data_IF_243813095564
#
_entry.id   IF_243813095564
#
_cell.length_a   1.000
_cell.length_b   1.000
_cell.length_c   1.000
_cell.angle_alpha   90.00
_cell.angle_beta   90.00
_cell.angle_gamma   90.00
#
_symmetry.space_group_name_H-M   'P 1'
#
loop_
_entity.id
_entity.type
_entity.pdbx_description
1 polymer ?
#
# COMPACT_ATOMS: atom_id res chain seq x y z
N UNK A 1 28.70 26.88 20.30
CA UNK A 1 27.90 27.29 19.62
C UNK A 1 27.04 26.09 19.30
N UNK A 2 26.59 25.74 19.71
CA UNK A 2 25.65 24.12 19.96
C UNK A 2 24.05 24.79 21.00
N UNK A 3 23.75 24.93 22.40
CA UNK A 3 23.18 25.02 22.78
C UNK A 3 21.81 25.65 22.43
N UNK A 4 21.42 26.32 21.72
CA UNK A 4 20.40 27.64 21.09
C UNK A 4 19.84 26.49 20.23
N UNK A 5 20.26 25.38 19.47
CA UNK A 5 19.53 24.82 18.42
C UNK A 5 18.92 23.15 19.09
N UNK A 6 19.40 22.91 20.57
CA UNK A 6 18.82 21.38 20.82
C UNK A 6 17.56 22.18 21.79
N UNK A 7 17.24 23.19 22.42
CA UNK A 7 15.93 23.86 22.89
C UNK A 7 14.79 23.99 21.93
N UNK A 8 15.12 24.78 20.43
CA UNK A 8 13.99 25.05 19.58
C UNK A 8 13.70 23.66 18.93
N UNK A 9 14.75 22.61 19.08
CA UNK A 9 14.35 20.97 18.75
C UNK A 9 13.31 20.35 19.40
N UNK A 10 13.85 20.44 20.81
CA UNK A 10 12.95 19.94 21.61
C UNK A 10 11.69 20.94 21.71
N UNK A 11 11.22 21.94 21.67
CA UNK A 11 9.95 22.20 22.02
C UNK A 11 9.42 22.19 20.41
N UNK A 12 9.86 22.11 19.18
CA UNK A 12 9.53 21.52 17.98
C UNK A 12 8.70 20.01 18.01
N UNK A 13 9.62 19.01 18.47
CA UNK A 13 9.38 17.80 19.14
C UNK A 13 8.32 17.84 19.44
N UNK A 14 8.24 18.36 20.74
CA UNK A 14 6.71 18.58 21.48
C UNK A 14 5.83 19.00 20.59
N UNK A 15 5.30 19.89 20.09
CA UNK A 15 4.30 20.07 19.35
C UNK A 15 4.19 19.39 17.88
N UNK A 16 5.44 18.62 17.45
CA UNK A 16 5.32 17.82 16.15
C UNK A 16 5.95 16.07 16.04
N UNK A 17 5.99 15.69 17.40
CA UNK A 17 6.48 14.50 17.78
C UNK A 17 5.97 13.30 16.98
N UNK A 18 5.31 13.25 16.63
CA UNK A 18 4.41 11.89 15.18
C UNK A 18 5.28 12.20 14.22
N UNK A 19 5.48 13.58 13.53
CA UNK A 19 6.11 13.80 12.07
C UNK A 19 7.64 13.66 12.62
N UNK A 20 8.39 14.17 13.53
CA UNK A 20 9.68 14.12 13.87
C UNK A 20 10.16 12.46 14.14
N UNK A 21 9.15 11.75 14.99
CA UNK A 21 9.67 10.39 14.75
C UNK A 21 9.56 9.55 13.84
N UNK A 22 8.62 10.07 12.54
CA UNK A 22 8.38 8.93 11.20
C UNK A 22 9.73 9.22 10.29
N UNK A 23 10.30 10.44 10.21
CA UNK A 23 10.80 11.14 9.84
C UNK A 23 12.11 10.43 10.09
N UNK A 24 12.95 10.44 11.55
CA UNK A 24 13.60 9.84 11.76
C UNK A 24 13.95 8.14 12.12
N UNK A 25 12.34 7.55 12.10
CA UNK A 25 12.49 6.31 11.71
C UNK A 25 12.83 5.62 10.61
N UNK A 26 12.51 6.59 8.94
CA UNK A 26 12.84 6.43 8.03
C UNK A 26 14.28 6.18 7.46
N UNK A 27 15.22 7.19 8.42
CA UNK A 27 16.41 7.99 8.21
C UNK A 27 17.41 7.01 8.80
N UNK A 28 17.12 6.58 9.89
CA UNK A 28 17.25 4.76 10.72
C UNK A 28 17.58 3.78 10.21
N UNK A 29 16.01 3.65 10.15
CA UNK A 29 15.56 2.41 8.91
C UNK A 29 16.82 2.27 7.80
N UNK A 30 16.65 3.24 6.89
CA UNK A 30 17.74 3.64 5.96
C UNK A 30 19.10 2.95 5.99
N UNK A 31 19.49 3.75 7.14
CA UNK A 31 20.97 3.53 7.51
C UNK A 31 21.41 2.25 7.73
N UNK A 32 20.39 1.81 8.56
CA UNK A 32 20.39 0.37 9.34
C UNK A 32 20.35 -0.65 7.94
N UNK A 33 20.00 -0.33 6.85
CA UNK A 33 18.96 -1.46 6.26
C UNK A 33 20.92 -1.20 5.35
N UNK A 34 21.26 -0.23 4.65
CA UNK A 34 22.10 0.12 3.73
C UNK A 34 23.71 -0.68 4.99
N UNK A 35 23.68 -0.78 5.97
CA UNK A 35 24.88 -1.25 6.92
C UNK A 35 24.91 -2.76 6.87
N UNK A 36 23.89 -3.06 6.78
CA UNK A 36 23.18 -4.60 6.97
C UNK A 36 23.25 -5.48 5.45
N UNK A 37 23.40 -4.35 4.81
CA UNK A 37 23.91 -5.22 3.41
C UNK A 37 24.94 -5.50 2.65
N UNK A 38 25.84 -5.18 4.14
CA UNK A 38 27.56 -5.61 3.96
C UNK A 38 27.75 -6.97 4.38
N UNK A 39 26.80 -7.43 5.46
CA UNK A 39 27.45 -8.46 6.28
C UNK A 39 26.54 -9.82 6.00
N UNK A 40 27.02 -10.79 5.61
CA UNK A 40 26.17 -12.29 5.13
C UNK A 40 25.52 -12.72 6.55
N UNK A 41 24.25 -12.60 6.48
CA UNK A 41 23.42 -13.59 6.50
C UNK A 41 23.45 -14.31 7.76
N UNK A 42 22.12 -13.75 8.92
CA UNK A 42 21.28 -15.01 9.48
C UNK A 42 20.44 -14.11 10.61
N UNK A 43 21.30 -13.03 11.18
CA UNK A 43 19.77 -11.67 11.96
C UNK A 43 19.00 -11.72 11.15
N UNK A 44 18.48 -11.46 9.78
CA UNK A 44 17.60 -10.57 8.87
C UNK A 44 16.70 -10.84 9.30
N UNK A 45 16.04 -11.98 9.77
CA UNK A 45 14.65 -12.63 10.29
C UNK A 45 14.16 -11.73 11.62
N UNK A 46 14.61 -11.74 12.34
CA UNK A 46 14.53 -10.52 13.35
C UNK A 46 14.96 -9.72 13.46
N UNK A 47 15.09 -8.82 12.66
CA UNK A 47 15.08 -7.17 12.31
C UNK A 47 14.17 -6.88 11.52
N UNK A 48 13.35 -7.91 10.38
CA UNK A 48 12.30 -7.65 9.67
C UNK A 48 10.88 -7.82 10.45
N UNK A 49 11.02 -8.38 12.07
CA UNK A 49 10.08 -9.20 12.52
C UNK A 49 9.07 -7.78 13.36
N UNK A 50 9.65 -7.07 13.93
CA UNK A 50 9.09 -5.07 13.86
C UNK A 50 8.27 -4.83 13.10
N UNK A 51 8.38 -4.86 11.87
CA UNK A 51 7.64 -4.40 10.49
C UNK A 51 6.87 -5.24 9.95
N UNK A 52 7.08 -6.31 10.34
CA UNK A 52 5.73 -7.36 9.60
C UNK A 52 4.62 -7.52 11.09
N UNK A 53 5.30 -6.96 12.38
CA UNK A 53 3.76 -7.28 13.18
C UNK A 53 3.14 -6.20 13.25
N UNK A 54 3.36 -4.59 12.85
CA UNK A 54 3.38 -3.30 12.41
C UNK A 54 2.13 -3.73 11.17
N UNK A 55 2.89 -4.48 10.11
CA UNK A 55 1.85 -4.61 8.83
C UNK A 55 0.38 -5.58 9.58
N UNK A 56 0.96 -6.60 10.36
CA UNK A 56 -0.32 -7.27 10.58
C UNK A 56 -1.85 -6.62 11.32
N UNK A 57 -1.18 -5.73 12.20
CA UNK A 57 -1.72 -5.02 13.09
C UNK A 57 -2.41 -4.01 12.15
N UNK A 58 -1.86 -3.44 10.89
CA UNK A 58 -2.81 -2.55 10.29
C UNK A 58 -4.01 -2.95 9.65
N UNK A 59 -3.44 -4.52 8.66
CA UNK A 59 -4.03 -4.92 7.89
C UNK A 59 -5.37 -5.70 8.96
N UNK A 60 -5.18 -6.11 10.09
CA UNK A 60 -6.36 -6.43 11.26
C UNK A 60 -7.44 -5.18 11.46
N UNK A 61 -6.85 -4.27 11.15
CA UNK A 61 -7.66 -2.65 11.42
C UNK A 61 -8.17 -2.30 10.02
N UNK A 62 -7.66 -1.89 9.30
CA UNK A 62 -8.50 -1.70 7.81
C UNK A 62 -9.67 -2.09 7.25
N UNK A 63 -10.18 -3.28 7.66
CA UNK A 63 -11.18 -3.85 7.35
C UNK A 63 -12.10 -3.40 8.34
N UNK A 64 -12.39 -3.12 9.39
CA UNK A 64 -13.65 -2.98 10.53
C UNK A 64 -13.54 -1.65 10.04
N UNK A 65 -12.63 -0.88 9.86
CA UNK A 65 -12.44 0.82 10.16
C UNK A 65 -13.41 1.24 8.69
N UNK A 66 -12.77 0.77 7.37
CA UNK A 66 -13.77 0.95 6.20
C UNK A 66 -15.08 0.79 6.20
N UNK A 67 -15.28 -0.70 6.76
CA UNK A 67 -16.96 -1.32 6.57
C UNK A 67 -17.61 0.14 7.62
N UNK A 68 -17.23 0.59 8.91
CA UNK A 68 -17.68 1.75 9.49
C UNK A 68 -17.83 2.60 9.43
N UNK A 69 -16.41 3.35 8.66
CA UNK A 69 -16.63 4.42 7.75
C UNK A 69 -17.19 4.81 6.95
N UNK A 70 -17.43 3.88 5.65
CA UNK A 70 -18.23 4.00 4.88
C UNK A 70 -19.70 3.77 5.36
N UNK A 71 -20.35 2.78 6.21
CA UNK A 71 -21.50 2.85 6.81
C UNK A 71 -21.71 4.58 7.37
N UNK A 72 -21.15 4.80 8.28
CA UNK A 72 -21.56 6.10 8.98
C UNK A 72 -21.69 7.36 8.00
N UNK A 73 -20.59 7.35 7.13
CA UNK A 73 -20.76 7.99 6.16
C UNK A 73 -21.74 8.82 5.24
N UNK A 74 -22.18 7.08 4.83
CA UNK A 74 -23.26 6.99 3.72
C UNK A 74 -24.67 7.23 4.08
N UNK A 75 -25.46 6.88 5.71
CA UNK A 75 -26.01 7.17 6.54
C UNK A 75 -26.29 8.65 6.55
N UNK A 76 -25.33 9.20 6.90
CA UNK A 76 -25.71 11.01 6.70
C UNK A 76 -25.67 11.65 6.04
N UNK A 77 -26.09 10.78 4.68
CA UNK A 77 -26.17 11.81 3.23
C UNK A 77 -27.29 11.43 2.50
N UNK A 78 -28.45 12.16 2.14
CA UNK A 78 -29.36 11.94 1.31
C UNK A 78 -29.02 11.10 0.00
N UNK A 79 -29.99 10.11 0.20
CA UNK A 79 -28.97 9.22 -0.89
C UNK A 79 -29.15 10.26 -2.91
N UNK A 80 -29.78 10.92 -2.85
CA UNK A 80 -29.79 11.70 -4.20
C UNK A 80 -28.04 12.17 -4.02
N UNK A 81 -28.13 12.88 -3.21
CA UNK A 81 -26.54 13.80 -3.15
C UNK A 81 -25.91 13.00 -3.09
N UNK A 82 -25.70 11.52 -2.30
CA UNK A 82 -24.63 10.53 -2.56
C UNK A 82 -24.38 10.29 -3.84
N UNK A 83 -25.30 10.01 -4.69
CA UNK A 83 -25.35 9.80 -6.01
C UNK A 83 -24.52 10.71 -7.31
N UNK A 84 -24.73 11.93 -6.82
CA UNK A 84 -23.93 13.36 -7.42
C UNK A 84 -22.71 13.30 -6.92
N UNK A 85 -22.31 13.16 -6.09
CA UNK A 85 -21.39 13.27 -5.06
C UNK A 85 -20.47 11.76 -6.02
N UNK A 86 -21.06 11.02 -5.82
CA UNK A 86 -20.05 9.65 -6.32
C UNK A 86 -20.28 9.63 -7.33
N UNK A 87 -20.58 10.44 -8.81
CA UNK A 87 -20.92 10.19 -10.14
C UNK A 87 -19.62 11.32 -10.37
N UNK A 88 -19.57 12.84 -9.64
CA UNK A 88 -18.34 13.39 -9.82
C UNK A 88 -17.04 12.87 -9.39
N UNK A 89 -16.87 12.10 -8.61
CA UNK A 89 -15.58 11.37 -8.18
C UNK A 89 -14.89 10.84 -8.80
N UNK A 90 -16.08 9.45 -9.27
CA UNK A 90 -15.51 8.33 -10.12
C UNK A 90 -15.08 8.72 -11.36
N UNK A 91 -16.07 10.34 -12.03
CA UNK A 91 -15.12 10.79 -13.36
C UNK A 91 -13.75 11.52 -13.13
N UNK A 92 -13.98 12.06 -12.01
CA UNK A 92 -12.57 12.82 -11.41
C UNK A 92 -11.62 11.79 -10.88
N UNK A 93 -12.21 10.56 -10.84
CA UNK A 93 -10.49 9.39 -10.63
C UNK A 93 -10.69 8.63 -11.72
N UNK A 94 -11.65 8.78 -12.83
CA UNK A 94 -11.34 7.75 -14.07
C UNK A 94 -10.22 8.78 -15.05
N UNK A 95 -10.59 10.25 -15.01
CA UNK A 95 -9.78 11.26 -15.70
C UNK A 95 -8.53 10.81 -15.28
N UNK A 96 -8.12 11.26 -14.00
CA UNK A 96 -6.70 11.49 -12.93
C UNK A 96 -5.55 10.28 -13.56
N UNK A 97 -6.63 9.01 -13.52
CA UNK A 97 -6.15 7.72 -13.73
C UNK A 97 -5.44 7.42 -15.40
N UNK A 98 -6.88 8.10 -16.03
CA UNK A 98 -6.49 8.17 -17.45
C UNK A 98 -4.75 8.79 -18.02
N UNK A 99 -4.94 9.69 -17.03
CA UNK A 99 -3.51 10.74 -17.44
C UNK A 99 -2.61 10.02 -16.80
N UNK A 100 -2.48 9.72 -15.64
CA UNK A 100 -1.62 9.06 -14.99
C UNK A 100 -0.82 7.94 -15.60
N UNK A 101 -1.97 7.18 -16.04
CA UNK A 101 -1.30 5.95 -17.16
C UNK A 101 -0.67 6.42 -18.42
N UNK A 102 -1.42 7.51 -19.27
CA UNK A 102 -0.50 7.91 -20.48
C UNK A 102 0.84 8.42 -20.12
N UNK A 103 0.95 9.15 -19.13
CA UNK A 103 2.20 9.84 -19.01
C UNK A 103 3.30 8.62 -18.13
N UNK A 104 2.46 7.65 -17.67
CA UNK A 104 3.29 6.57 -17.24
C UNK A 104 3.63 5.64 -17.78
N UNK A 105 2.99 5.21 -18.93
CA UNK A 105 3.37 4.80 -20.36
C UNK A 105 4.83 5.25 -20.88
N UNK A 106 4.48 6.92 -21.61
CA UNK A 106 4.89 7.68 -21.83
C UNK A 106 6.62 7.62 -21.57
N UNK A 107 6.65 7.71 -20.16
CA UNK A 107 8.10 7.93 -19.26
C UNK A 107 8.25 6.44 -19.78
N UNK A 108 7.96 5.23 -18.84
CA UNK A 108 8.69 3.95 -19.18
C UNK A 108 9.23 3.48 -20.96
N UNK A 109 8.40 3.84 -21.65
CA UNK A 109 8.77 4.23 -22.93
C UNK A 109 10.03 4.99 -23.81
N UNK A 110 10.24 6.10 -22.97
CA UNK A 110 10.98 6.96 -23.21
C UNK A 110 12.67 6.33 -21.68
N UNK A 111 12.38 5.84 -20.90
CA UNK A 111 13.72 5.81 -20.20
C UNK A 111 13.55 3.79 -20.26
N UNK A 112 12.74 2.89 -20.66
CA UNK A 112 13.26 1.83 -21.12
C UNK A 112 13.90 0.76 -19.99
N UNK A 113 13.07 1.25 -18.66
CA UNK A 113 14.08 0.64 -17.37
C UNK A 113 13.95 -0.70 -17.84
N UNK A 114 15.24 -1.46 -17.65
CA UNK A 114 15.34 -3.02 -18.40
C UNK A 114 16.09 -3.22 -19.48
N UNK A 115 16.56 -2.26 -19.95
CA UNK A 115 16.92 -2.62 -21.90
C UNK A 115 18.23 -3.00 -21.59
N UNK A 116 19.13 -3.02 -19.91
CA UNK A 116 20.67 -3.80 -19.80
C UNK A 116 20.44 -5.11 -18.47
N UNK A 117 19.45 -5.38 -18.20
CA UNK A 117 19.50 -6.15 -17.84
C UNK A 117 19.16 -7.52 -18.41
N UNK A 118 19.62 -8.56 -18.52
CA UNK A 118 19.68 -9.83 -19.14
C UNK A 118 18.87 -10.50 -18.00
N UNK A 119 17.24 -10.65 -18.58
CA UNK A 119 16.30 -11.21 -17.63
C UNK A 119 16.35 -12.39 -18.16
N UNK A 120 17.51 -13.62 -17.98
CA UNK A 120 17.11 -14.93 -18.42
C UNK A 120 16.44 -15.76 -17.19
N UNK A 121 15.13 -15.51 -17.93
CA UNK A 121 14.84 -16.79 -17.29
C UNK A 121 14.33 -16.57 -15.53
N UNK A 122 13.64 -16.03 -15.59
CA UNK A 122 12.54 -16.23 -14.19
C UNK A 122 11.02 -16.44 -14.77
N UNK A 123 10.97 -17.26 -15.48
CA UNK A 123 9.99 -17.61 -15.43
C UNK A 123 9.14 -18.91 -15.06
N UNK A 124 9.47 -18.38 -13.69
CA UNK A 124 8.81 -19.42 -12.33
C UNK A 124 7.60 -18.38 -11.96
N UNK A 125 7.13 -18.33 -12.90
CA UNK A 125 5.43 -17.67 -12.73
C UNK A 125 4.53 -18.71 -13.78
N UNK A 126 4.36 -19.89 -13.51
CA UNK A 126 3.37 -21.04 -13.92
C UNK A 126 2.22 -20.18 -13.41
N UNK A 127 2.12 -19.11 -13.42
CA UNK A 127 0.38 -19.00 -13.06
C UNK A 127 -0.36 -19.09 -14.26
N UNK A 128 -2.19 -19.29 -14.26
CA UNK A 128 -2.69 -19.83 -15.31
C UNK A 128 -2.47 -18.84 -16.55
N UNK A 129 -2.53 -18.87 -17.82
CA UNK A 129 -2.39 -17.82 -18.63
C UNK A 129 -3.67 -17.35 -18.64
N UNK A 130 -4.40 -16.72 -17.95
CA UNK A 130 -5.61 -15.88 -18.22
C UNK A 130 -5.38 -15.17 -19.30
N UNK A 131 -6.99 -15.38 -20.15
CA UNK A 131 -7.21 -14.92 -21.72
C UNK A 131 -8.20 -13.19 -20.92
N UNK A 132 -7.36 -12.07 -21.72
CA UNK A 132 -7.82 -11.16 -21.03
C UNK A 132 -9.70 -11.06 -21.00
N UNK A 133 -10.35 -11.80 -21.47
CA UNK A 133 -11.49 -12.58 -20.93
C UNK A 133 -12.10 -12.83 -19.94
N UNK A 134 -10.89 -13.69 -19.59
CA UNK A 134 -11.48 -14.29 -18.22
C UNK A 134 -10.83 -13.59 -17.25
N UNK A 135 -10.05 -12.52 -17.14
CA UNK A 135 -9.87 -11.90 -15.86
C UNK A 135 -10.65 -10.15 -16.14
N UNK A 136 -11.39 -10.20 -17.35
CA UNK A 136 -12.58 -9.00 -17.48
C UNK A 136 -13.95 -9.71 -16.77
N UNK A 137 -13.91 -10.89 -17.05
CA UNK A 137 -14.82 -11.85 -16.85
C UNK A 137 -14.85 -11.87 -14.72
N UNK A 138 -13.45 -12.18 -14.77
CA UNK A 138 -13.47 -12.11 -13.08
C UNK A 138 -13.61 -10.60 -12.55
N UNK A 139 -13.04 -9.80 -13.20
CA UNK A 139 -13.99 -8.39 -12.40
C UNK A 139 -15.19 -8.21 -12.30
N UNK A 140 -15.78 -8.40 -13.70
CA UNK A 140 -17.06 -7.78 -13.69
C UNK A 140 -18.14 -8.83 -12.65
N UNK A 141 -17.70 -10.31 -12.48
CA UNK A 141 -18.67 -11.16 -11.69
C UNK A 141 -18.85 -10.87 -10.17
N UNK A 142 -19.69 -10.39 -9.87
CA UNK A 142 -19.47 -9.67 -8.55
C UNK A 142 -20.15 -11.06 -7.32
N UNK A 143 -19.04 -11.81 -7.22
CA UNK A 143 -19.41 -12.30 -6.11
C UNK A 143 -18.88 -12.16 -4.80
N UNK A 144 -19.80 -12.25 -3.79
CA UNK A 144 -20.07 -13.40 -3.41
C UNK A 144 -21.46 -13.93 -2.97
N UNK A 145 -21.27 -16.00 -3.31
CA UNK A 145 -22.77 -16.10 -3.04
C UNK A 145 -22.84 -16.14 -1.58
N UNK A 146 -21.62 -15.93 -0.33
CA UNK A 146 -21.28 -15.50 1.02
C UNK A 146 -20.13 -14.63 1.25
N UNK A 147 -20.34 -13.70 1.59
CA UNK A 147 -19.72 -12.40 2.52
C UNK A 147 -18.52 -12.78 3.20
N UNK A 148 -18.75 -13.70 3.81
CA UNK A 148 -18.52 -14.30 5.21
C UNK A 148 -16.97 -15.25 4.66
N UNK A 149 -17.22 -15.96 3.56
CA UNK A 149 -16.10 -16.70 2.94
C UNK A 149 -15.02 -15.95 2.57
N UNK A 150 -15.59 -14.46 1.62
CA UNK A 150 -14.42 -13.33 0.53
C UNK A 150 -13.73 -12.76 1.95
N UNK A 151 -14.58 -12.33 2.69
CA UNK A 151 -14.05 -11.47 4.16
C UNK A 151 -12.74 -12.28 4.47
N UNK A 152 -13.15 -13.90 4.90
CA UNK A 152 -11.97 -14.68 6.02
C UNK A 152 -10.91 -14.46 4.63
N UNK A 153 -11.33 -14.91 3.11
CA UNK A 153 -10.40 -15.43 2.47
C UNK A 153 -9.00 -13.67 2.16
N UNK A 154 -9.48 -12.73 2.67
CA UNK A 154 -8.95 -11.48 2.84
C UNK A 154 -8.43 -11.56 4.23
N UNK A 155 -8.40 -12.00 4.99
CA UNK A 155 -7.22 -12.20 6.21
C UNK A 155 -6.06 -13.08 5.89
N UNK A 156 -5.37 -12.83 6.05
CA UNK A 156 -4.14 -13.71 6.10
C UNK A 156 -3.88 -15.09 7.17
N UNK A 157 -4.25 -16.23 6.73
CA UNK A 157 -4.44 -17.68 7.18
C UNK A 157 -3.36 -17.63 8.20
N UNK A 158 -3.44 -17.37 8.94
CA UNK A 158 -2.29 -18.05 10.20
C UNK A 158 -2.41 -19.42 10.06
N UNK A 159 -3.01 -20.55 9.51
CA UNK A 159 -2.96 -21.51 9.41
C UNK A 159 -2.30 -22.55 7.72
N UNK A 160 -1.55 -21.43 7.04
CA UNK A 160 -1.07 -22.16 5.74
C UNK A 160 0.68 -21.25 5.68
N UNK A 161 1.24 -22.43 6.46
CA UNK A 161 2.27 -22.73 6.19
C UNK A 161 2.19 -23.70 5.55
#
# INVERSE_FOLDING_TARGET
LYPHTLSLLKDFCKRNGLLTLSVIAVITGCTLGFMLRGTELSTQIYFSFPGELLMRMLKMLILPLITSSLMSGLSSMESKACCRMGVLTVTYYLWTTFIAVVVGIMLVLIIQPGAGTDMESNRLGGGPVMTSADALLDLISPHPANILESVLKLQPNPFTQ
#
